data_IF_319784327229
#
_entry.id   IF_319784327229
#
_cell.length_a   1.000
_cell.length_b   1.000
_cell.length_c   1.000
_cell.angle_alpha   90.00
_cell.angle_beta   90.00
_cell.angle_gamma   90.00
#
_symmetry.space_group_name_H-M   'P 1'
#
loop_
_entity.id
_entity.type
_entity.pdbx_description
1 polymer ?
#
# COMPACT_ATOMS: atom_id res chain seq x y z
N UNK A 1 -1.36 -0.89 -22.87
CA UNK A 1 -2.54 -0.88 -21.85
C UNK A 1 -2.62 -0.28 -21.01
N UNK A 2 -4.01 0.34 -20.12
CA UNK A 2 -4.06 1.53 -18.91
C UNK A 2 -3.15 0.73 -17.70
N UNK A 3 -2.70 1.22 -17.21
CA UNK A 3 -1.64 1.07 -16.25
C UNK A 3 -2.27 1.24 -14.67
N UNK A 4 -2.12 0.64 -14.00
CA UNK A 4 -2.94 0.64 -12.24
C UNK A 4 -1.75 0.52 -11.28
N UNK A 5 -2.13 1.97 -10.33
CA UNK A 5 -0.94 2.30 -9.13
C UNK A 5 -1.90 2.05 -8.36
N UNK A 6 -2.03 1.05 -6.68
CA UNK A 6 -2.80 1.55 -5.85
C UNK A 6 -1.76 2.35 -4.80
N UNK A 7 -2.63 3.63 -3.86
CA UNK A 7 -1.79 3.69 -3.34
C UNK A 7 -2.41 3.69 -1.37
N UNK A 8 -1.30 3.42 -0.77
CA UNK A 8 -1.86 2.46 0.50
C UNK A 8 -1.09 3.54 1.80
N UNK A 9 -1.76 3.72 2.58
CA UNK A 9 -1.46 4.27 4.01
C UNK A 9 -1.25 3.76 4.86
N UNK A 10 -0.66 3.00 5.43
CA UNK A 10 -0.56 2.39 6.97
C UNK A 10 -0.44 3.88 8.17
N UNK A 11 -0.50 3.13 9.34
CA UNK A 11 -0.87 4.22 10.72
C UNK A 11 -1.21 2.63 12.03
N UNK A 12 -0.02 2.40 12.62
CA UNK A 12 -0.18 0.73 13.25
C UNK A 12 -1.42 0.54 12.98
N UNK A 13 -1.10 -0.23 11.71
CA UNK A 13 -1.74 -0.98 11.01
C UNK A 13 -1.91 -2.77 11.18
N UNK A 14 -1.09 -3.29 11.87
CA UNK A 14 -0.83 -4.65 12.20
C UNK A 14 -1.77 -5.57 12.09
N UNK A 15 -2.97 -5.32 12.80
CA UNK A 15 -4.08 -5.93 12.80
C UNK A 15 -4.66 -6.79 11.41
N UNK A 16 -4.77 -5.67 10.72
CA UNK A 16 -5.28 -6.26 8.99
C UNK A 16 -4.04 -6.04 8.17
N UNK A 17 -3.10 -5.52 8.17
CA UNK A 17 -2.42 -5.17 6.94
C UNK A 17 -1.68 -6.24 6.05
N UNK A 18 -1.78 -7.53 6.91
CA UNK A 18 -1.57 -8.56 6.38
C UNK A 18 -2.71 -9.01 5.54
N UNK A 19 -3.96 -9.17 6.08
CA UNK A 19 -4.96 -9.63 5.41
C UNK A 19 -5.21 -8.74 4.04
N UNK A 20 -5.38 -7.69 4.21
CA UNK A 20 -5.09 -6.83 2.69
C UNK A 20 -4.40 -6.79 1.70
N UNK A 21 -2.82 -7.03 1.95
CA UNK A 21 -1.79 -7.06 1.20
C UNK A 21 -1.92 -8.34 0.48
N UNK A 22 -2.29 -9.42 0.81
CA UNK A 22 -2.49 -10.69 0.82
C UNK A 22 -4.22 -10.65 -0.08
N UNK A 23 -5.09 -9.73 -0.24
CA UNK A 23 -6.16 -9.52 -1.09
C UNK A 23 -5.56 -8.72 -2.20
N UNK A 24 -4.76 -8.04 -2.19
CA UNK A 24 -4.39 -7.18 -3.10
C UNK A 24 -3.17 -8.33 -3.64
N UNK A 25 -2.28 -8.90 -3.56
CA UNK A 25 -1.67 -10.07 -4.40
C UNK A 25 -2.63 -10.70 -4.65
N UNK A 26 -3.44 -11.19 -4.42
CA UNK A 26 -4.98 -12.66 -4.98
C UNK A 26 -5.71 -11.83 -6.11
N UNK A 27 -5.46 -10.53 -6.72
CA UNK A 27 -6.67 -10.17 -7.21
C UNK A 27 -6.45 -10.56 -8.97
N UNK A 28 -7.40 -11.19 -9.60
CA UNK A 28 -7.51 -11.53 -11.18
C UNK A 28 -6.75 -10.87 -11.79
N UNK A 29 -6.61 -9.28 -12.11
CA UNK A 29 -5.75 -8.05 -12.49
C UNK A 29 -4.52 -7.54 -11.36
N UNK A 30 -3.46 -7.58 -11.49
CA UNK A 30 -2.56 -7.51 -10.66
C UNK A 30 -2.72 -6.16 -10.98
N UNK A 31 -2.09 -5.21 -9.95
CA UNK A 31 -1.82 -3.25 -10.37
C UNK A 31 -0.40 -4.15 -11.04
N UNK A 32 -0.10 -2.57 -11.51
CA UNK A 32 1.23 -2.42 -12.46
C UNK A 32 2.17 -2.45 -11.30
N UNK A 33 1.61 -1.21 -10.16
CA UNK A 33 2.58 -1.06 -8.94
C UNK A 33 1.99 -0.85 -7.87
N UNK A 34 2.31 -1.29 -6.17
CA UNK A 34 1.46 -0.68 -5.49
C UNK A 34 2.66 0.18 -4.50
N UNK A 35 1.61 1.39 -4.21
CA UNK A 35 2.53 2.66 -3.07
C UNK A 35 2.35 2.65 -1.83
N UNK A 36 2.80 1.83 -0.45
CA UNK A 36 2.67 2.33 0.82
C UNK A 36 3.24 3.46 1.14
N UNK A 37 2.53 4.45 2.20
CA UNK A 37 3.37 5.59 2.77
C UNK A 37 3.31 5.18 4.39
N UNK A 38 4.21 4.84 5.12
CA UNK A 38 3.92 4.62 6.58
C UNK A 38 3.78 6.25 7.36
N UNK A 39 2.41 6.29 7.83
CA UNK A 39 2.76 7.45 8.70
C UNK A 39 3.55 7.36 10.17
N UNK A 40 4.64 6.91 10.27
CA UNK A 40 5.58 6.64 12.11
C UNK A 40 5.02 5.49 12.73
N UNK A 41 4.45 4.43 12.14
CA UNK A 41 4.25 3.15 12.94
C UNK A 41 5.47 2.91 14.03
N UNK A 42 4.59 2.57 14.88
CA UNK A 42 5.03 1.87 16.17
C UNK A 42 4.89 0.24 16.57
N UNK A 43 4.38 -0.27 15.56
CA UNK A 43 4.39 -1.40 15.84
C UNK A 43 4.65 -2.77 14.75
N UNK A 44 3.77 -3.53 13.97
CA UNK A 44 5.16 -4.47 13.19
C UNK A 44 4.86 -4.38 11.67
N UNK A 45 3.86 -3.05 11.57
CA UNK A 45 3.47 -3.01 10.27
C UNK A 45 4.45 -2.66 9.19
N UNK A 46 5.67 -1.85 9.77
CA UNK A 46 6.91 -1.80 8.32
C UNK A 46 6.98 -3.43 8.64
N UNK A 47 7.69 -4.44 9.05
CA UNK A 47 8.16 -5.35 9.21
C UNK A 47 7.36 -6.45 8.24
N UNK A 48 6.12 -6.32 8.57
CA UNK A 48 4.84 -6.92 7.34
C UNK A 48 4.98 -6.09 6.52
N UNK A 49 5.10 -4.82 5.59
CA UNK A 49 5.41 -4.09 4.30
C UNK A 49 6.28 -4.43 4.00
N UNK A 50 7.78 -4.58 4.61
CA UNK A 50 8.84 -5.04 3.92
C UNK A 50 8.95 -6.50 4.06
N UNK A 51 8.55 -7.47 4.42
CA UNK A 51 8.26 -8.61 4.29
C UNK A 51 7.27 -9.06 3.35
N UNK A 52 6.20 -8.22 2.48
CA UNK A 52 5.66 -8.31 1.51
C UNK A 52 6.45 -7.56 0.01
N UNK A 53 7.21 -6.54 0.46
CA UNK A 53 8.13 -6.01 -0.86
C UNK A 53 8.65 -6.71 -0.94
N UNK A 54 9.21 -8.12 -0.56
CA UNK A 54 10.15 -9.26 -1.14
C UNK A 54 9.41 -10.10 -1.61
N UNK A 55 8.52 -10.49 -1.87
CA UNK A 55 7.38 -11.96 -2.13
C UNK A 55 6.14 -11.09 -3.12
N UNK A 56 6.43 -9.64 -3.00
CA UNK A 56 5.45 -9.00 -3.97
C UNK A 56 5.08 -9.83 -5.63
N UNK A 57 4.09 -10.41 -6.12
CA UNK A 57 4.20 -10.37 -7.89
C UNK A 57 4.24 -9.28 -8.31
N UNK A 58 4.56 -8.02 -7.92
CA UNK A 58 4.20 -6.73 -9.02
C UNK A 58 5.00 -5.81 -8.01
N UNK A 59 5.20 -4.78 -8.59
CA UNK A 59 6.69 -3.77 -7.80
C UNK A 59 5.52 -2.84 -6.72
N UNK A 60 6.49 -2.76 -5.93
CA UNK A 60 5.97 -2.42 -4.04
C UNK A 60 7.11 -1.08 -3.93
N UNK A 61 6.77 0.51 -3.99
CA UNK A 61 7.19 1.49 -3.15
C UNK A 61 7.02 1.23 -1.92
N UNK A 62 7.90 1.51 -1.47
CA UNK A 62 7.64 1.53 0.41
C UNK A 62 8.23 2.91 0.90
N UNK A 63 7.65 3.97 1.52
CA UNK A 63 7.89 4.60 2.32
C UNK A 63 7.84 5.33 3.68
N UNK A 64 8.70 5.63 4.16
CA UNK A 64 8.48 5.51 5.83
C UNK A 64 8.39 7.65 6.07
N UNK A 65 7.32 8.13 6.79
CA UNK A 65 7.38 9.37 6.89
C UNK A 65 8.53 9.48 7.87
N UNK A 66 9.39 10.75 7.85
CA UNK A 66 10.45 11.57 9.24
C UNK A 66 9.17 11.75 10.51
N UNK A 67 7.78 11.80 10.13
CA UNK A 67 7.15 12.34 11.27
C UNK A 67 5.59 12.09 10.66
N UNK A 68 4.92 11.97 11.62
CA UNK A 68 3.01 11.21 11.43
C UNK A 68 2.55 12.84 10.75
N UNK A 69 2.43 12.79 9.57
CA UNK A 69 1.91 13.72 8.96
C UNK A 69 0.32 13.84 8.94
N UNK A 70 -0.54 12.88 8.98
CA UNK A 70 -1.59 12.17 9.26
C UNK A 70 -2.45 11.51 7.49
N UNK A 71 -3.48 11.04 7.40
CA UNK A 71 -4.04 10.19 6.30
C UNK A 71 -4.21 11.32 5.05
N UNK A 72 -4.19 12.72 5.21
CA UNK A 72 -4.65 13.10 3.76
C UNK A 72 -3.23 13.90 3.18
N UNK A 73 -2.29 13.84 4.21
CA UNK A 73 -0.55 14.11 3.49
C UNK A 73 0.09 12.84 3.20
N UNK A 74 -0.75 12.14 4.15
CA UNK A 74 0.13 10.78 3.64
C UNK A 74 -0.27 9.93 2.62
N UNK A 75 -1.60 10.08 2.66
CA UNK A 75 -2.26 9.94 0.96
C UNK A 75 -1.89 11.04 0.16
N UNK A 76 -1.47 12.19 0.22
CA UNK A 76 -1.00 13.22 -1.18
C UNK A 76 0.56 12.77 -1.28
N UNK A 77 0.98 11.87 -0.54
CA UNK A 77 2.77 11.60 -0.46
C UNK A 77 2.54 10.47 -1.43
N UNK A 78 1.63 9.28 -0.82
CA UNK A 78 1.67 7.85 -1.79
C UNK A 78 0.96 8.43 -3.28
N UNK A 79 -0.14 8.86 -3.12
CA UNK A 79 -0.38 9.55 -4.70
C UNK A 79 0.65 10.20 -5.39
N UNK A 80 1.07 10.94 -5.29
CA UNK A 80 2.56 11.66 -5.79
C UNK A 80 3.95 10.71 -6.51
N UNK A 81 3.67 9.53 -5.70
CA UNK A 81 4.80 8.56 -5.57
C UNK A 81 3.77 7.61 -6.64
N UNK A 82 2.96 7.43 -7.07
CA UNK A 82 2.05 6.68 -8.41
C UNK A 82 2.91 7.04 -9.86
N UNK A 83 2.91 6.17 -10.80
CA UNK A 83 3.31 5.95 -11.99
C UNK A 83 2.06 6.26 -13.27
N UNK A 84 1.05 5.11 -12.35
CA UNK A 84 0.12 4.47 -13.90
C UNK A 84 -0.89 5.42 -13.75
N UNK A 85 -1.72 5.30 -15.01
CA UNK A 85 -2.09 5.64 -15.57
C UNK A 85 -3.75 6.37 -15.08
N UNK A 86 -4.21 4.91 -13.72
CA UNK A 86 -5.35 4.99 -12.84
C UNK A 86 -4.48 5.27 -11.49
N UNK A 87 -5.23 5.91 -10.79
CA UNK A 87 -4.59 5.68 -9.10
C UNK A 87 -5.46 5.27 -8.43
N UNK A 88 -5.87 4.26 -7.72
CA UNK A 88 -6.93 3.62 -6.84
C UNK A 88 -6.21 3.76 -5.36
N UNK A 89 -6.86 4.12 -4.35
CA UNK A 89 -6.49 4.49 -2.88
C UNK A 89 -7.12 3.32 -2.60
N UNK A 90 -6.81 3.06 -1.33
CA UNK A 90 -6.90 1.42 -0.58
C UNK A 90 -6.59 1.43 0.86
N UNK A 91 -7.45 1.28 1.51
CA UNK A 91 -6.57 1.83 2.99
C UNK A 91 -6.17 0.51 3.41
N UNK A 92 -5.82 0.26 4.55
CA UNK A 92 -4.96 -0.78 5.27
C UNK A 92 -5.49 -1.72 5.51
N UNK A 93 -6.80 -1.64 5.89
CA UNK A 93 -7.82 -2.61 6.44
C UNK A 93 -9.12 -2.76 5.54
N UNK A 94 -8.72 -2.49 4.21
CA UNK A 94 -9.64 -3.17 3.41
C UNK A 94 -9.38 -4.70 2.88
N UNK A 95 -10.46 -5.40 2.13
CA UNK A 95 -10.54 -6.38 1.71
C UNK A 95 -11.42 -6.49 0.00
N UNK A 96 -10.07 -6.67 -0.92
CA UNK A 96 -10.23 -6.86 -2.19
C UNK A 96 -10.70 -7.63 -2.31
N UNK A 97 -11.92 -8.27 -2.86
CA UNK A 97 -12.11 -9.84 -3.46
C UNK A 97 -11.92 -9.62 -4.92
N UNK A 98 -11.57 -11.24 -5.42
CA UNK A 98 -10.68 -11.39 -6.60
C UNK A 98 -11.79 -11.55 -7.69
N UNK A 99 -11.88 -10.18 -8.62
CA UNK A 99 -12.57 -10.53 -9.76
C UNK A 99 -11.72 -10.04 -10.99
#
# INVERSE_FOLDING_TARGET
MTTISIAMCTYNSEAHLQEQLDSVANQTRLPDELVICDDCSTDRTEDIVRAFVNIAPFKVNFSVNEKRLGSTANFEKAICMCQGDIIALADHDDICYPQ
#
